data_IF_392443726627
#
_entry.id   IF_392443726627
#
_cell.length_a   1.000
_cell.length_b   1.000
_cell.length_c   1.000
_cell.angle_alpha   90.00
_cell.angle_beta   90.00
_cell.angle_gamma   90.00
#
_symmetry.space_group_name_H-M   'P 1'
#
loop_
_entity.id
_entity.type
_entity.pdbx_description
1 polymer ?
#
# COMPACT_ATOMS: atom_id res chain seq x y z
N UNK A 1 19.75 -10.65 1.14
CA UNK A 1 18.74 -9.56 1.24
C UNK A 1 18.05 -9.91 0.42
N UNK A 2 18.05 -10.20 -0.82
CA UNK A 2 16.87 -10.04 -1.86
C UNK A 2 15.51 -10.82 -1.44
N UNK A 3 15.95 -12.23 -0.79
CA UNK A 3 14.56 -13.19 -0.39
C UNK A 3 13.93 -12.20 0.40
N UNK A 4 14.34 -12.05 1.65
CA UNK A 4 13.59 -10.88 2.87
C UNK A 4 12.96 -10.16 2.11
N UNK A 5 13.54 -9.31 1.57
CA UNK A 5 12.79 -8.13 0.73
C UNK A 5 11.19 -8.35 -0.23
N UNK A 6 11.52 -9.54 -1.04
CA UNK A 6 10.73 -10.05 -2.44
C UNK A 6 9.41 -10.69 -0.94
N UNK A 7 9.91 -11.49 0.05
CA UNK A 7 8.83 -12.31 0.66
C UNK A 7 7.99 -11.39 2.00
N UNK A 8 8.78 -9.70 2.74
CA UNK A 8 8.41 -8.97 3.15
C UNK A 8 7.61 -7.97 1.92
N UNK A 9 7.82 -8.04 1.00
CA UNK A 9 6.70 -7.06 0.24
C UNK A 9 5.42 -8.30 -0.18
N UNK A 10 5.52 -9.65 -0.39
CA UNK A 10 3.95 -10.51 -0.49
C UNK A 10 3.55 -10.09 0.95
N UNK A 11 3.75 -10.43 1.89
CA UNK A 11 3.01 -10.63 2.94
C UNK A 11 2.65 -9.47 3.30
N UNK A 12 2.73 -8.22 2.31
CA UNK A 12 2.10 -6.67 2.65
C UNK A 12 1.26 -6.81 1.26
N UNK A 13 1.19 -7.23 1.07
CA UNK A 13 0.84 -7.23 -0.62
C UNK A 13 -0.89 -8.01 0.08
N UNK A 14 -0.22 -9.28 0.88
CA UNK A 14 -1.54 -9.82 1.08
C UNK A 14 -2.33 -9.55 2.18
N UNK A 15 -1.42 -8.72 2.96
CA UNK A 15 -2.27 -8.12 4.18
C UNK A 15 -3.23 -6.77 3.94
N UNK A 16 -3.04 -6.12 2.96
CA UNK A 16 -3.72 -5.13 2.09
C UNK A 16 -5.29 -5.66 1.60
N UNK A 17 -5.32 -6.94 0.71
CA UNK A 17 -5.82 -7.33 0.22
C UNK A 17 -6.82 -8.29 1.01
N UNK A 18 -6.07 -8.45 2.30
CA UNK A 18 -7.04 -9.39 3.36
C UNK A 18 -7.68 -8.18 4.31
N UNK A 19 -7.19 -7.55 4.47
CA UNK A 19 -7.31 -6.57 5.68
C UNK A 19 -8.72 -5.70 5.03
N UNK A 20 -8.59 -5.57 3.82
CA UNK A 20 -9.34 -4.55 3.05
C UNK A 20 -8.51 -2.94 3.27
N UNK A 21 -8.80 -2.09 2.70
CA UNK A 21 -8.72 -0.30 2.48
C UNK A 21 -9.66 0.47 3.06
N UNK A 22 -9.27 1.51 4.30
CA UNK A 22 -10.60 1.77 4.92
C UNK A 22 -10.56 3.04 4.28
N UNK A 23 -11.72 3.60 3.42
CA UNK A 23 -12.10 4.77 3.06
C UNK A 23 -11.86 4.84 1.28
N UNK A 24 -11.92 3.68 1.00
CA UNK A 24 -11.61 3.41 -0.72
C UNK A 24 -12.71 3.36 -1.64
N UNK A 25 -12.82 4.45 -2.30
CA UNK A 25 -14.36 4.25 -2.96
C UNK A 25 -14.00 3.87 -4.73
N UNK A 26 -12.67 3.01 -4.94
CA UNK A 26 -12.82 2.76 -6.01
C UNK A 26 -13.67 0.80 -6.44
N UNK A 27 -13.26 0.52 -7.45
CA UNK A 27 -13.53 -0.98 -7.70
C UNK A 27 -12.75 -2.11 -6.57
N UNK A 28 -13.42 -3.47 -6.71
CA UNK A 28 -12.85 -4.50 -6.01
C UNK A 28 -11.00 -3.80 -6.15
N UNK A 29 -10.24 -4.35 -5.31
CA UNK A 29 -8.85 -4.35 -5.51
C UNK A 29 -8.31 -5.53 -6.64
N UNK A 30 -9.28 -6.52 -6.77
CA UNK A 30 -8.71 -7.51 -7.67
C UNK A 30 -9.02 -6.94 -8.92
N UNK A 31 -9.93 -6.24 -9.30
CA UNK A 31 -10.03 -5.64 -10.63
C UNK A 31 -8.98 -4.56 -10.98
N UNK A 32 -8.44 -4.04 -10.21
CA UNK A 32 -7.52 -3.31 -10.86
C UNK A 32 -5.96 -4.30 -11.10
N UNK A 33 -6.33 -5.80 -11.13
CA UNK A 33 -5.06 -6.31 -11.73
C UNK A 33 -4.23 -6.92 -10.32
N UNK A 34 -2.94 -7.40 -11.28
CA UNK A 34 -1.95 -7.70 -10.87
C UNK A 34 -0.98 -6.39 -9.58
N UNK A 35 -0.58 -7.05 -8.62
CA UNK A 35 0.36 -5.67 -7.81
C UNK A 35 1.86 -5.87 -8.86
N UNK A 36 2.23 -5.29 -9.16
CA UNK A 36 3.55 -4.83 -9.45
C UNK A 36 4.40 -4.25 -8.87
N UNK A 37 3.93 -3.45 -8.04
CA UNK A 37 4.70 -3.47 -6.63
C UNK A 37 4.12 -2.92 -5.07
N UNK A 38 4.86 -3.50 -4.14
CA UNK A 38 4.18 -2.41 -2.68
C UNK A 38 4.83 -3.24 -2.04
N UNK A 39 4.89 -1.06 -1.03
CA UNK A 39 6.12 -0.99 0.23
C UNK A 39 6.25 0.18 0.61
N UNK A 40 6.60 0.54 1.64
CA UNK A 40 6.66 1.58 2.48
C UNK A 40 7.64 3.01 1.54
N UNK A 41 7.20 4.24 1.52
CA UNK A 41 7.45 5.01 1.17
C UNK A 41 7.63 6.22 1.72
N UNK A 42 8.58 7.14 1.40
CA UNK A 42 8.84 8.31 2.10
C UNK A 42 8.48 9.90 1.05
N UNK A 43 6.72 10.13 1.34
CA UNK A 43 6.59 11.53 0.41
C UNK A 43 7.36 12.76 1.14
N UNK A 44 7.95 13.55 0.58
CA UNK A 44 8.15 14.69 0.99
C UNK A 44 7.77 15.56 -0.22
N UNK A 45 7.33 16.66 0.89
CA UNK A 45 6.77 17.84 0.41
C UNK A 45 7.28 19.12 0.78
N UNK A 46 8.23 19.86 0.45
CA UNK A 46 9.21 21.46 0.80
C UNK A 46 10.14 20.20 2.34
N UNK A 47 9.22 20.77 3.58
CA UNK A 47 10.17 20.24 4.56
C UNK A 47 9.65 19.32 5.23
N UNK A 48 7.94 19.18 4.62
CA UNK A 48 7.27 17.43 5.03
C UNK A 48 7.46 16.59 4.97
N UNK A 49 7.78 15.60 5.39
CA UNK A 49 7.90 14.11 5.48
C UNK A 49 7.11 13.19 5.84
N UNK A 50 6.39 12.27 4.94
CA UNK A 50 5.30 11.44 5.61
C UNK A 50 5.88 10.30 5.01
N UNK A 51 5.32 9.03 6.00
CA UNK A 51 5.64 7.68 5.55
C UNK A 51 4.08 7.21 5.25
N UNK A 52 4.41 6.46 3.81
CA UNK A 52 2.76 5.99 3.29
C UNK A 52 3.22 4.50 2.52
N UNK A 53 2.34 3.90 2.76
CA UNK A 53 2.65 2.71 1.20
C UNK A 53 1.96 2.89 -0.15
N UNK A 54 2.52 2.29 -0.92
CA UNK A 54 2.60 2.68 -2.27
C UNK A 54 2.10 0.96 -2.83
N UNK A 55 0.93 0.66 -3.22
CA UNK A 55 0.57 -0.52 -4.11
C UNK A 55 0.18 -0.04 -5.41
N UNK A 56 1.29 -0.44 -6.40
CA UNK A 56 1.53 -0.17 -7.83
C UNK A 56 0.34 -1.41 -8.86
N UNK A 57 -0.55 -1.17 -9.16
CA UNK A 57 -1.53 -1.88 -10.22
C UNK A 57 -0.76 -1.25 -11.62
N UNK A 58 -1.39 -2.31 -12.68
CA UNK A 58 -0.66 -1.79 -14.21
C UNK A 58 -1.53 -0.57 -14.69
N UNK A 59 -2.49 0.21 -14.07
CA UNK A 59 -3.25 1.25 -14.29
C UNK A 59 -3.17 2.33 -13.48
N UNK A 60 -2.90 1.56 -12.53
CA UNK A 60 -3.69 2.30 -10.89
C UNK A 60 -2.73 2.41 -9.71
N UNK A 61 -2.20 3.59 -8.89
CA UNK A 61 -1.33 3.79 -7.80
C UNK A 61 -2.13 4.19 -6.97
N UNK A 62 -2.46 3.16 -5.54
CA UNK A 62 -2.62 3.43 -4.38
C UNK A 62 -1.39 4.32 -3.25
N UNK A 63 -2.09 5.12 -2.66
CA UNK A 63 -1.52 5.62 -1.60
C UNK A 63 -2.12 5.54 -0.61
N UNK A 64 -1.85 4.95 0.56
CA UNK A 64 -2.33 3.90 2.20
C UNK A 64 -1.35 5.05 3.06
N UNK A 65 -2.25 5.29 4.08
CA UNK A 65 -1.58 5.93 5.03
C UNK A 65 -1.66 4.57 6.17
N UNK A 66 -1.08 4.55 7.40
CA UNK A 66 -1.96 3.94 8.35
C UNK A 66 -2.23 4.52 9.21
N UNK A 67 -3.69 3.52 10.00
CA UNK A 67 -4.42 4.02 10.83
C UNK A 67 -3.57 5.09 12.31
N UNK A 68 -3.96 5.90 13.38
CA UNK A 68 -3.26 6.09 14.19
C UNK A 68 -3.14 4.84 15.24
N UNK A 69 -3.31 3.47 14.92
CA UNK A 69 -3.12 2.64 15.88
C UNK A 69 -2.28 1.35 15.08
N UNK A 70 -1.80 2.04 13.55
CA UNK A 70 -1.40 0.88 12.83
C UNK A 70 -1.74 -0.51 12.65
N UNK A 71 -3.28 -0.64 12.39
CA UNK A 71 -4.08 -1.84 12.59
C UNK A 71 -4.56 -1.76 11.45
N UNK A 72 -5.26 -0.73 10.81
CA UNK A 72 -5.85 -0.69 9.36
C UNK A 72 -4.82 0.15 7.98
N UNK A 73 -4.87 -0.03 6.89
CA UNK A 73 -4.62 0.87 5.34
C UNK A 73 -5.62 1.63 5.90
N UNK A 74 -5.28 2.89 5.50
CA UNK A 74 -6.27 4.15 5.21
C UNK A 74 -6.41 4.23 3.71
N UNK A 75 -6.79 4.84 2.54
CA UNK A 75 -6.68 5.53 1.69
C UNK A 75 -6.43 6.42 1.85
N UNK A 76 -5.67 7.39 1.19
CA UNK A 76 -5.16 8.85 1.16
C UNK A 76 -5.27 9.22 -0.22
#
# INVERSE_FOLDING_TARGET
>A
EKCNYTRKQRELALQILTSGIKGWEGEELMSLGDILHVGPVSIAVGVDRRDRYFVLFPTTLLVLSTSSRMSSFVYE
#
